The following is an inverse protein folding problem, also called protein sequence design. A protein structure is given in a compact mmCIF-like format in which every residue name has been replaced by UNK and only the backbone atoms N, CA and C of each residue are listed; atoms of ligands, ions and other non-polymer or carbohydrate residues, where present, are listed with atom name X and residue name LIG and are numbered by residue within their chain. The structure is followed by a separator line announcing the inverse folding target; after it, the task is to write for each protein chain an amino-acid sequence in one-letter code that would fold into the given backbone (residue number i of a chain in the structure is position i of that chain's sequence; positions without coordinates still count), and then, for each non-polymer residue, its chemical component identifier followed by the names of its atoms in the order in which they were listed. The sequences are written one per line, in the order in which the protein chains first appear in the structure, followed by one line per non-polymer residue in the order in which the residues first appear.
data_IF_746093069765
#
_entry.id   IF_746093069765
#
_cell.length_a   1.000
_cell.length_b   1.000
_cell.length_c   1.000
_cell.angle_alpha   90.00
_cell.angle_beta   90.00
_cell.angle_gamma   90.00
#
_symmetry.space_group_name_H-M   'P 1'
#
loop_
_entity.id
_entity.type
_entity.pdbx_description
1 polymer ?
#
# COMPACT_ATOMS: atom_id res chain seq x y z
N UNK A 1 -17.22 2.53 -8.38
CA UNK A 1 -16.14 2.79 -8.71
C UNK A 1 -16.41 4.70 -7.95
N UNK A 2 -17.63 5.31 -7.36
CA UNK A 2 -17.47 6.34 -6.78
C UNK A 2 -17.03 6.75 -5.39
N UNK A 3 -16.70 5.67 -4.52
CA UNK A 3 -16.08 6.37 -3.69
C UNK A 3 -14.61 5.31 -3.36
N UNK A 4 -14.25 4.91 -4.18
CA UNK A 4 -13.16 4.65 -4.79
C UNK A 4 -11.78 6.09 -5.18
N UNK A 5 -12.53 7.05 -5.70
CA UNK A 5 -12.07 7.85 -6.36
C UNK A 5 -12.13 9.36 -5.17
N UNK A 6 -13.50 9.45 -4.52
CA UNK A 6 -13.22 10.17 -2.88
C UNK A 6 -12.20 9.61 -2.37
N UNK A 7 -12.07 8.43 -1.75
CA UNK A 7 -11.12 7.90 -0.75
C UNK A 7 -9.65 8.34 -1.74
N UNK A 8 -9.42 8.17 -2.70
CA UNK A 8 -7.63 8.70 -3.22
C UNK A 8 -7.62 10.32 -3.48
N UNK A 9 -9.05 11.16 -3.50
CA UNK A 9 -8.67 12.66 -3.22
C UNK A 9 -8.45 12.50 -1.87
N UNK A 10 -9.08 12.13 -1.19
CA UNK A 10 -9.33 12.54 0.14
C UNK A 10 -7.98 12.16 0.90
N UNK A 11 -7.21 10.64 0.24
CA UNK A 11 -5.47 10.38 0.74
C UNK A 11 -4.60 11.46 -0.26
N UNK A 12 -4.99 11.82 -1.22
CA UNK A 12 -3.81 12.96 -1.49
C UNK A 12 -4.33 14.04 -1.51
N UNK A 13 -5.00 14.81 -0.46
CA UNK A 13 -5.15 16.06 -0.17
C UNK A 13 -4.22 15.72 1.63
N UNK A 14 -4.50 14.52 2.40
CA UNK A 14 -3.66 14.60 3.23
C UNK A 14 -2.47 14.42 3.09
N UNK A 15 -2.10 13.81 2.02
CA UNK A 15 -0.60 13.76 1.83
C UNK A 15 0.34 15.27 1.60
N UNK A 16 -0.47 16.30 0.84
CA UNK A 16 -0.12 17.44 0.51
C UNK A 16 -0.16 18.28 2.13
N UNK A 17 -0.94 18.14 2.92
CA UNK A 17 -1.01 18.78 3.81
C UNK A 17 0.21 18.67 4.76
N UNK A 18 0.81 17.25 4.71
CA UNK A 18 1.48 16.51 5.56
C UNK A 18 3.01 16.67 5.06
N UNK A 19 3.10 17.08 3.80
CA UNK A 19 4.32 16.73 2.71
C UNK A 19 4.87 18.01 2.05
N UNK A 20 4.03 18.77 2.17
CA UNK A 20 4.20 20.46 1.36
C UNK A 20 4.21 20.36 -0.19
N UNK A 21 3.92 19.24 -0.69
CA UNK A 21 3.88 18.78 -2.17
C UNK A 21 2.67 17.57 -2.53
N UNK A 22 2.29 17.91 -3.56
CA UNK A 22 1.24 16.77 -4.43
C UNK A 22 2.27 14.87 -4.36
N UNK A 23 1.14 14.21 -4.19
CA UNK A 23 1.37 12.94 -4.48
C UNK A 23 1.85 12.79 -5.98
N UNK A 24 2.77 11.99 -6.02
CA UNK A 24 2.89 11.53 -7.56
C UNK A 24 1.80 10.33 -7.96
N UNK A 25 1.86 9.36 -7.40
CA UNK A 25 0.21 8.05 -7.43
C UNK A 25 0.07 8.23 -5.92
N UNK A 26 -1.51 7.51 -6.81
CA UNK A 26 -1.77 6.84 -5.37
C UNK A 26 -2.64 5.38 -5.10
N UNK A 27 -2.51 4.76 -4.50
CA UNK A 27 -2.85 3.22 -4.63
C UNK A 27 -3.89 3.01 -3.71
N UNK A 28 -4.08 1.93 -4.18
CA UNK A 28 -5.37 0.76 -2.98
C UNK A 28 -5.28 -0.37 -2.95
N UNK A 29 -5.11 -1.19 -2.08
CA UNK A 29 -5.19 -2.41 -1.72
C UNK A 29 -6.32 -2.73 -0.87
N UNK A 30 -7.89 -3.19 -1.36
CA UNK A 30 -8.81 -3.65 -0.74
C UNK A 30 -8.59 -4.96 0.52
N UNK A 31 -8.56 -4.68 2.13
CA UNK A 31 -8.67 -6.06 2.62
C UNK A 31 -9.71 -7.38 1.72
N UNK A 32 -9.29 -8.17 2.93
CA UNK A 32 -10.03 -9.46 2.40
C UNK A 32 -11.23 -10.53 3.72
N UNK A 33 -11.87 -10.94 3.33
CA UNK A 33 -12.12 -12.20 4.04
C UNK A 33 -12.26 -13.33 3.78
N UNK A 34 -12.16 -14.26 4.49
CA UNK A 34 -11.87 -15.88 3.72
C UNK A 34 -13.39 -16.35 4.15
N UNK A 35 -13.93 -16.55 2.98
CA UNK A 35 -15.64 -17.19 3.33
C UNK A 35 -15.28 -18.70 3.59
N UNK A 36 -14.41 -19.46 3.68
CA UNK A 36 -14.40 -20.32 3.67
C UNK A 36 -12.59 -21.09 3.67
N UNK A 37 -12.39 -21.95 4.62
CA UNK A 37 -11.15 -22.28 4.55
C UNK A 37 -10.20 -22.01 5.39
N UNK A 38 -10.05 -21.56 6.75
CA UNK A 38 -9.61 -20.95 7.34
C UNK A 38 -8.78 -21.70 8.20
N UNK A 39 -7.30 -21.68 8.39
CA UNK A 39 -6.62 -22.51 8.79
C UNK A 39 -5.92 -23.68 7.75
N UNK A 40 -6.43 -23.34 6.85
CA UNK A 40 -6.10 -24.48 5.25
C UNK A 40 -4.99 -23.64 4.04
N UNK A 41 -4.78 -22.44 4.75
CA UNK A 41 -4.06 -21.63 3.64
C UNK A 41 -2.40 -22.10 4.02
N UNK A 42 -2.08 -21.98 5.02
CA UNK A 42 -1.17 -22.34 5.46
C UNK A 42 -0.10 -24.08 4.82
N UNK A 43 -1.46 -24.76 4.85
CA UNK A 43 -1.44 -26.21 4.26
C UNK A 43 -1.77 -27.12 3.07
N UNK A 44 -1.50 -25.62 2.10
CA UNK A 44 -1.74 -25.91 0.60
C UNK A 44 -3.06 -26.47 0.36
N UNK A 45 -4.00 -26.20 1.29
CA UNK A 45 -5.84 -26.15 1.47
C UNK A 45 -6.27 -25.24 0.59
N UNK A 46 -7.32 -25.73 -0.72
CA UNK A 46 -8.02 -25.17 -0.70
C UNK A 46 -8.48 -23.77 0.10
N UNK A 47 -8.58 -22.45 -0.34
CA UNK A 47 -9.85 -21.31 0.32
C UNK A 47 -9.94 -20.39 -0.87
N UNK A 48 -11.47 -20.06 -0.34
CA UNK A 48 -12.47 -19.06 -0.89
C UNK A 48 -12.17 -17.86 -0.12
N UNK A 49 -10.82 -16.72 -0.93
CA UNK A 49 -11.32 -15.30 -0.20
C UNK A 49 -12.29 -14.53 -0.95
N UNK A 50 -12.51 -13.63 -0.60
CA UNK A 50 -13.23 -12.27 -0.94
C UNK A 50 -12.62 -10.84 -0.33
N UNK A 51 -12.42 -10.10 -2.06
CA UNK A 51 -11.86 -8.72 -1.15
C UNK A 51 -13.20 -7.97 -0.67
N UNK A 52 -13.28 -7.30 0.07
CA UNK A 52 -13.83 -6.33 0.99
C UNK A 52 -14.17 -4.97 0.65
N UNK A 53 -14.62 -3.94 1.01
CA UNK A 53 -14.30 -2.46 0.94
C UNK A 53 -13.63 -2.19 1.58
N UNK A 54 -13.28 -2.15 2.49
CA UNK A 54 -12.42 -1.69 3.52
C UNK A 54 -11.27 -2.37 3.05
N UNK A 55 -9.94 -1.73 3.60
CA UNK A 55 -8.68 -1.38 2.71
C UNK A 55 -7.78 -0.62 3.18
N UNK A 56 -6.69 -0.10 2.70
CA UNK A 56 -5.51 0.45 2.80
C UNK A 56 -5.78 1.58 1.52
N UNK A 57 -5.48 3.00 1.47
CA UNK A 57 -5.22 3.98 0.34
C UNK A 57 -3.73 4.39 0.89
N UNK A 58 -2.75 4.33 -0.05
CA UNK A 58 -1.03 4.98 0.16
C UNK A 58 -1.28 5.94 -1.01
N UNK A 59 -0.89 7.65 -0.47
CA UNK A 59 -0.83 8.51 -1.76
C UNK A 59 1.04 8.49 -1.73
N UNK A 60 1.90 8.55 -2.42
CA UNK A 60 3.17 8.42 -2.58
C UNK A 60 3.95 9.65 -3.30
N UNK A 61 5.43 10.39 -2.79
CA UNK A 61 6.18 10.89 -3.67
C UNK A 61 7.28 10.16 -3.69
N UNK A 62 7.90 9.84 -5.05
CA UNK A 62 9.57 9.77 -5.15
C UNK A 62 10.15 11.19 -4.32
N UNK A 63 11.26 10.76 -3.63
CA UNK A 63 12.30 11.95 -3.40
C UNK A 63 13.49 11.42 -3.74
N UNK A 64 14.66 12.22 -3.61
CA UNK A 64 15.97 12.25 -4.31
C UNK A 64 16.99 11.66 -3.39
N UNK A 65 16.59 11.17 -2.10
CA UNK A 65 17.38 10.78 -1.36
C UNK A 65 16.84 9.47 -0.39
N UNK A 66 17.88 8.88 -0.07
CA UNK A 66 17.25 7.77 0.89
C UNK A 66 16.69 7.67 1.80
N UNK A 67 16.09 8.67 2.36
CA UNK A 67 14.71 8.79 3.59
C UNK A 67 13.79 8.30 3.21
N UNK A 68 13.21 7.72 3.95
CA UNK A 68 11.44 7.10 3.59
C UNK A 68 10.82 8.22 5.16
N UNK A 69 9.97 9.01 4.70
CA UNK A 69 8.93 9.37 5.85
C UNK A 69 7.71 8.97 5.35
N UNK A 70 6.66 8.08 6.54
CA UNK A 70 5.22 7.93 5.95
C UNK A 70 4.87 8.17 7.66
N UNK A 71 3.25 9.01 7.22
CA UNK A 71 2.24 9.33 7.73
C UNK A 71 0.88 8.46 7.64
N UNK A 72 0.03 8.23 8.90
CA UNK A 72 -0.91 7.66 9.06
C UNK A 72 -1.61 8.77 9.41
N UNK A 73 -2.96 8.85 8.23
CA UNK A 73 -4.09 9.78 8.65
C UNK A 73 -4.43 9.42 9.66
N UNK A 74 -4.73 8.15 10.44
CA UNK A 74 -5.53 7.81 11.46
C UNK A 74 -4.39 7.96 13.08
N UNK A 75 -3.46 7.80 12.74
CA UNK A 75 -2.52 8.33 14.44
C UNK A 75 -2.20 9.58 14.05
N UNK A 76 -2.36 9.85 13.38
CA UNK A 76 -1.54 11.73 14.16
C UNK A 76 -0.31 12.00 13.67
N UNK A 77 0.06 12.77 14.25
CA UNK A 77 1.57 13.08 14.61
C UNK A 77 2.24 13.66 13.52
N UNK A 78 3.53 13.63 14.01
CA UNK A 78 4.99 13.83 13.18
C UNK A 78 5.20 12.40 12.31
N UNK A 79 5.40 12.85 10.88
CA UNK A 79 5.95 11.65 10.10
C UNK A 79 7.11 10.61 10.38
N UNK A 80 6.63 9.45 10.51
CA UNK A 80 8.12 7.98 11.12
C UNK A 80 9.13 8.58 9.96
N UNK A 81 10.22 8.64 10.27
CA UNK A 81 11.38 8.66 9.23
C UNK A 81 12.33 7.28 9.74
N UNK A 82 12.99 7.13 7.96
CA UNK A 82 13.99 5.74 8.10
C UNK A 82 14.79 5.82 6.90
N UNK A 83 15.60 6.17 7.53
CA UNK A 83 16.75 5.70 6.35
C UNK A 83 17.15 4.32 5.73
N UNK A 84 16.74 4.37 4.27
CA UNK A 84 16.95 3.38 3.34
C UNK A 84 18.58 3.09 3.70
N UNK A 85 19.03 2.19 4.70
CA UNK A 85 20.15 1.39 4.76
C UNK A 85 20.30 0.58 3.75
N UNK A 86 20.89 0.35 2.71
CA UNK A 86 21.19 0.03 1.56
C UNK A 86 21.38 -1.46 2.48
N UNK A 87 20.06 -2.65 2.41
CA UNK A 87 20.09 -4.12 1.99
C UNK A 87 20.47 -4.10 0.85
N UNK A 88 21.50 -5.41 0.12
CA UNK A 88 20.70 -5.39 -1.12
C UNK A 88 19.74 -5.96 -1.51
N UNK A 89 19.23 -5.25 -2.28
CA UNK A 89 18.24 -5.12 -3.50
C UNK A 89 18.25 -6.48 -3.59
N UNK A 90 17.16 -7.39 -2.74
CA UNK A 90 16.86 -8.87 -3.29
C UNK A 90 16.83 -8.73 -4.72
N UNK A 91 17.33 -9.81 -5.75
CA UNK A 91 16.72 -9.94 -6.97
C UNK A 91 15.08 -9.88 -6.93
N UNK A 92 14.42 -9.36 -7.50
CA UNK A 92 13.53 -9.12 -7.90
C UNK A 92 12.47 -10.03 -7.70
N UNK A 93 11.59 -10.49 -6.84
CA UNK A 93 10.90 -11.71 -6.73
C UNK A 93 9.96 -11.60 -7.80
N UNK A 94 9.92 -12.55 -8.31
CA UNK A 94 8.38 -12.56 -9.32
C UNK A 94 8.48 -12.17 -10.92
N UNK A 95 9.50 -11.12 -11.42
CA UNK A 95 9.62 -11.10 -12.79
C UNK A 95 9.63 -11.77 -13.82
N UNK A 96 8.56 -13.06 -13.52
CA UNK A 96 8.48 -13.86 -14.94
C UNK A 96 7.64 -13.24 -16.12
N UNK A 97 8.09 -12.95 -16.75
CA UNK A 97 7.42 -12.50 -18.39
C UNK A 97 6.60 -13.74 -18.98
N UNK A 98 5.92 -13.41 -18.92
CA UNK A 98 5.14 -14.39 -19.50
C UNK A 98 5.01 -14.22 -21.39
N UNK A 99 5.89 -14.64 -21.78
CA UNK A 99 5.82 -14.98 -23.17
C UNK A 99 5.37 -16.19 -23.96
N UNK A 100 4.03 -16.09 -24.64
CA UNK A 100 3.45 -16.92 -25.41
C UNK A 100 2.11 -16.39 -26.19
#
# INVERSE_FOLDING_TARGET
MERTAARNAASGSAFADVFDRAPDLTWRAPGRVNVIGEHTDYNDGFVLPAAIPYGVTASVAARGDDLVRVASAQLGGAPAEVRLAIFPVLPAYGARRVSG
#
